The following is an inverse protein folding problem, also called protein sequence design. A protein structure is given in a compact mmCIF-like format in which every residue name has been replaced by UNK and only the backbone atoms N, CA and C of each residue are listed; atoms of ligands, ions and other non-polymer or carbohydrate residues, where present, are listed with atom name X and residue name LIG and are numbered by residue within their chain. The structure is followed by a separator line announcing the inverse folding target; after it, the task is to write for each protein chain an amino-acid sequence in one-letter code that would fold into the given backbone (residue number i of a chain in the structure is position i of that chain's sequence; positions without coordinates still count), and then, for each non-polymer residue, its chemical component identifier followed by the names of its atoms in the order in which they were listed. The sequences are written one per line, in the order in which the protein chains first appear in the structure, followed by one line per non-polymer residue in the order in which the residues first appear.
data_IF_914796915909
#
_entry.id   IF_914796915909
#
_cell.length_a   1.000
_cell.length_b   1.000
_cell.length_c   1.000
_cell.angle_alpha   90.00
_cell.angle_beta   90.00
_cell.angle_gamma   90.00
#
_symmetry.space_group_name_H-M   'P 1'
#
loop_
_entity.id
_entity.type
_entity.pdbx_description
1 polymer ?
#
# COMPACT_ATOMS: atom_id res chain seq x y z
N UNK A 1 3.12 -6.31 -8.57
CA UNK A 1 3.48 -5.38 -9.97
C UNK A 1 3.74 -6.12 -10.81
N UNK A 2 3.62 -5.37 -12.49
CA UNK A 2 4.31 -5.82 -13.15
C UNK A 2 5.30 -4.69 -14.01
N UNK A 3 6.65 -4.88 -13.11
CA UNK A 3 7.88 -4.34 -13.48
C UNK A 3 8.30 -3.52 -15.30
N UNK A 4 7.42 -3.95 -15.84
CA UNK A 4 7.26 -3.10 -16.99
C UNK A 4 6.66 -1.98 -17.12
N UNK A 5 5.23 -2.20 -16.64
CA UNK A 5 4.29 -0.99 -16.50
C UNK A 5 4.59 0.14 -15.14
N UNK A 6 5.18 -0.03 -14.75
CA UNK A 6 5.97 0.91 -13.37
C UNK A 6 7.35 1.56 -14.66
N UNK A 7 8.05 1.22 -15.38
CA UNK A 7 9.46 1.43 -16.13
C UNK A 7 8.39 2.62 -17.14
N UNK A 8 7.59 2.07 -17.29
CA UNK A 8 7.01 2.78 -18.62
C UNK A 8 5.91 4.06 -17.81
N UNK A 9 5.77 3.67 -16.22
CA UNK A 9 5.06 5.01 -15.55
C UNK A 9 5.93 6.08 -15.29
N UNK A 10 7.28 5.98 -14.72
CA UNK A 10 8.49 6.45 -14.48
C UNK A 10 8.99 7.58 -15.63
N UNK A 11 8.91 6.37 -17.04
CA UNK A 11 9.78 7.44 -18.28
C UNK A 11 8.43 8.39 -18.96
N UNK A 12 7.26 7.93 -19.16
CA UNK A 12 6.15 8.70 -19.58
C UNK A 12 6.27 10.12 -19.86
N UNK A 13 6.99 11.07 -19.18
CA UNK A 13 7.14 12.51 -19.01
C UNK A 13 8.33 12.62 -20.43
N UNK A 14 9.30 11.72 -20.88
CA UNK A 14 9.94 11.79 -21.55
C UNK A 14 10.34 10.64 -22.81
N UNK A 15 9.33 9.75 -22.70
CA UNK A 15 8.63 9.03 -23.76
C UNK A 15 7.13 9.00 -24.22
N UNK A 16 6.32 8.88 -25.55
CA UNK A 16 5.41 8.44 -25.72
C UNK A 16 5.06 6.80 -24.73
N UNK A 17 4.02 7.10 -24.42
CA UNK A 17 3.60 5.78 -23.53
C UNK A 17 2.79 4.79 -24.73
N UNK A 18 3.08 5.02 -25.65
CA UNK A 18 2.25 3.99 -26.93
C UNK A 18 3.55 3.33 -27.55
N UNK A 19 4.45 4.30 -27.79
CA UNK A 19 6.60 3.39 -28.29
C UNK A 19 6.95 2.61 -27.15
N UNK A 20 6.58 3.34 -25.82
CA UNK A 20 7.07 2.05 -24.75
C UNK A 20 6.56 0.85 -24.62
N UNK A 21 5.01 1.03 -24.87
CA UNK A 21 4.10 -0.11 -24.53
C UNK A 21 4.38 -1.35 -25.75
N UNK A 22 4.75 -0.70 -27.25
CA UNK A 22 5.16 -1.04 -28.29
C UNK A 22 6.79 -1.75 -27.99
N UNK A 23 7.59 -1.02 -27.44
CA UNK A 23 9.02 -1.86 -26.88
C UNK A 23 8.90 -3.03 -26.10
N UNK A 24 8.10 -3.05 -24.97
CA UNK A 24 8.09 -3.66 -24.16
C UNK A 24 7.08 -4.86 -24.19
N UNK A 25 6.36 -4.97 -25.20
CA UNK A 25 5.40 -5.73 -26.09
C UNK A 25 4.35 -5.81 -24.88
N UNK A 26 3.86 -4.82 -24.47
CA UNK A 26 2.38 -4.80 -23.15
C UNK A 26 1.53 -3.79 -23.86
N UNK A 27 -0.01 -4.01 -23.64
CA UNK A 27 -1.18 -3.41 -24.66
C UNK A 27 -1.14 -2.24 -23.65
N UNK A 28 -1.17 -1.34 -24.64
CA UNK A 28 -1.59 0.06 -23.58
C UNK A 28 -2.80 0.30 -23.14
N UNK A 29 -4.03 -0.10 -23.27
CA UNK A 29 -4.81 -0.79 -23.13
C UNK A 29 -4.45 -1.27 -21.31
N UNK A 30 -3.85 -1.75 -20.67
CA UNK A 30 -3.05 -2.77 -19.91
C UNK A 30 -2.63 -1.94 -19.06
N UNK A 31 -1.86 -1.11 -19.47
CA UNK A 31 -0.73 0.37 -18.91
C UNK A 31 -1.79 1.33 -18.39
N UNK A 32 -2.70 1.18 -18.76
CA UNK A 32 -3.90 2.72 -18.53
C UNK A 32 -4.74 1.72 -17.49
N UNK A 33 -5.06 0.74 -17.87
CA UNK A 33 -5.40 -0.08 -16.58
C UNK A 33 -5.02 -0.23 -15.73
N UNK A 34 -4.10 0.12 -15.62
CA UNK A 34 -2.86 -0.49 -14.44
C UNK A 34 -2.67 0.92 -13.59
N UNK A 35 -2.66 2.19 -14.48
CA UNK A 35 -2.65 3.14 -14.12
C UNK A 35 -3.69 3.90 -13.41
N UNK A 36 -4.55 3.56 -13.96
CA UNK A 36 -6.26 4.10 -13.78
C UNK A 36 -7.02 3.13 -12.10
N UNK A 37 -5.54 1.81 -12.21
CA UNK A 37 -6.56 0.99 -11.05
C UNK A 37 -6.10 1.51 -9.53
N UNK A 38 -7.16 1.82 -9.34
CA UNK A 38 -7.28 2.92 -7.68
C UNK A 38 -6.82 1.37 -6.66
N UNK A 39 -6.13 2.13 -5.54
CA UNK A 39 -6.02 0.77 -4.96
C UNK A 39 -7.29 0.07 -4.19
N UNK A 40 -7.12 -1.05 -4.38
CA UNK A 40 -8.75 -1.79 -4.07
C UNK A 40 -9.22 -1.17 -2.33
N UNK A 41 -10.19 -1.09 -1.78
CA UNK A 41 -10.75 -0.97 -0.75
C UNK A 41 -9.72 -1.63 0.48
N UNK A 42 -9.78 -2.60 0.16
CA UNK A 42 -8.68 -3.75 1.04
C UNK A 42 -7.20 -2.88 1.09
N UNK A 43 -6.43 -2.58 0.10
CA UNK A 43 -5.71 -1.79 0.28
C UNK A 43 -5.59 -0.59 0.83
N UNK A 44 -6.69 0.12 0.77
CA UNK A 44 -6.80 1.77 1.18
C UNK A 44 -7.05 1.14 2.55
N UNK A 45 -8.38 0.15 3.12
CA UNK A 45 -8.03 0.05 4.54
C UNK A 45 -6.49 -0.64 5.40
N UNK A 46 -6.05 -1.49 4.33
CA UNK A 46 -4.98 -1.28 4.60
C UNK A 46 -3.54 -0.40 5.25
N UNK A 47 -3.30 0.21 4.17
CA UNK A 47 -2.57 1.64 4.35
C UNK A 47 -2.87 2.86 5.62
N UNK A 48 -4.12 2.53 5.85
CA UNK A 48 -5.18 3.53 6.65
C UNK A 48 -4.97 2.73 8.54
N UNK A 49 -4.99 1.60 8.37
CA UNK A 49 -4.61 0.43 9.56
C UNK A 49 -3.54 0.80 10.16
N UNK A 50 -2.05 0.76 8.58
CA UNK A 50 -0.85 0.46 8.96
C UNK A 50 -0.22 2.12 9.59
N UNK A 51 -0.97 3.27 8.89
CA UNK A 51 -0.68 4.71 9.68
C UNK A 51 -1.51 4.73 11.37
N UNK A 52 -2.44 4.25 11.18
CA UNK A 52 -2.55 4.20 12.71
C UNK A 52 -2.58 2.91 13.56
N UNK A 53 -1.65 2.24 13.74
CA UNK A 53 -0.86 1.10 13.69
C UNK A 53 0.40 1.96 14.68
N UNK A 54 1.08 2.81 13.35
CA UNK A 54 2.26 3.55 13.53
C UNK A 54 2.44 5.11 14.36
N UNK A 55 1.01 5.06 14.74
CA UNK A 55 0.64 6.60 15.44
C UNK A 55 0.98 6.01 16.92
N UNK A 56 -0.03 4.46 16.96
CA UNK A 56 -0.12 4.37 18.58
C UNK A 56 0.83 3.99 19.16
N UNK A 57 1.76 2.70 18.16
CA UNK A 57 3.11 2.75 18.23
C UNK A 57 4.30 4.35 18.95
N UNK A 58 4.11 4.76 17.75
CA UNK A 58 4.96 6.37 18.14
C UNK A 58 4.23 6.96 19.37
N UNK A 59 3.06 6.89 19.45
CA UNK A 59 2.52 7.31 21.07
C UNK A 59 2.85 6.76 22.08
N UNK A 60 3.57 5.33 22.21
CA UNK A 60 3.78 4.57 23.46
C UNK A 60 5.33 4.84 23.00
N UNK A 61 5.96 5.35 22.63
CA UNK A 61 7.13 5.17 22.40
C UNK A 61 8.19 4.32 22.10
N UNK A 62 7.33 3.52 21.43
CA UNK A 62 7.61 2.41 21.31
C UNK A 62 7.69 0.73 21.85
N UNK A 63 7.01 1.51 23.32
CA UNK A 63 7.06 0.42 24.38
C UNK A 63 5.78 -0.68 23.91
N UNK A 64 4.92 -0.81 23.25
CA UNK A 64 3.90 -1.28 23.15
C UNK A 64 4.30 -2.39 21.94
N UNK A 65 3.82 -3.39 21.83
CA UNK A 65 3.58 -4.11 21.42
C UNK A 65 2.34 -5.01 20.23
N UNK A 66 2.17 -5.94 19.50
CA UNK A 66 0.97 -5.73 18.62
C UNK A 66 -0.32 -6.02 19.20
N UNK A 67 -0.52 -6.73 20.87
CA UNK A 67 -1.38 -7.00 21.78
C UNK A 67 -1.70 -5.84 22.34
N UNK A 68 -0.54 -4.48 22.82
CA UNK A 68 -1.45 -3.21 23.34
C UNK A 68 -1.67 -2.34 22.23
N UNK A 69 -0.84 -2.35 20.81
CA UNK A 69 -1.25 -1.36 19.85
C UNK A 69 -2.94 -1.86 19.41
N UNK A 70 -3.23 -3.24 19.23
CA UNK A 70 -4.31 -3.65 19.21
C UNK A 70 -5.16 -3.34 20.11
N UNK A 71 -5.40 -3.54 21.40
CA UNK A 71 -6.72 -3.05 22.45
C UNK A 71 -6.18 -1.49 22.54
N UNK A 72 -5.40 -0.49 21.97
CA UNK A 72 -5.32 1.17 21.46
C UNK A 72 -6.88 1.36 20.49
N UNK A 73 -6.02 0.17 19.43
CA UNK A 73 -6.98 0.32 17.77
C UNK A 73 -8.24 0.04 18.47
N UNK A 74 -8.63 -0.85 18.93
CA UNK A 74 -10.25 -1.31 19.19
C UNK A 74 -10.68 -0.33 20.09
N UNK A 75 -10.04 0.60 20.98
CA UNK A 75 -11.10 1.66 21.79
C UNK A 75 -10.70 2.83 20.82
N UNK A 76 -10.33 2.84 19.49
CA UNK A 76 -10.67 4.20 18.93
C UNK A 76 -11.61 3.44 17.41
N UNK A 77 -12.06 2.67 18.19
CA UNK A 77 -13.69 1.88 17.00
C UNK A 77 -12.61 1.18 15.71
N UNK A 78 -11.35 0.94 15.87
CA UNK A 78 -10.88 -0.34 14.88
C UNK A 78 -11.35 -1.56 15.02
N UNK A 79 -11.69 -2.11 14.20
CA UNK A 79 -11.93 -3.68 14.27
C UNK A 79 -10.98 -4.70 13.37
N UNK A 80 -9.33 -4.78 14.34
CA UNK A 80 -8.58 -5.68 13.48
C UNK A 80 -7.98 -6.91 14.36
N UNK A 81 -7.05 -7.93 14.29
CA UNK A 81 -6.86 -9.25 14.23
C UNK A 81 -5.12 -8.75 14.83
N UNK A 82 -4.67 -9.01 16.05
CA UNK A 82 -3.75 -9.01 16.44
C UNK A 82 -2.54 -9.25 15.40
N UNK A 83 -2.58 -10.36 14.86
CA UNK A 83 -2.37 -11.06 13.28
C UNK A 83 -1.54 -9.76 12.87
N UNK A 84 -2.54 -9.16 12.38
CA UNK A 84 -2.49 -8.23 11.48
C UNK A 84 -1.78 -7.08 11.69
N UNK A 85 -2.31 -6.76 12.93
CA UNK A 85 -1.42 -5.63 13.79
C UNK A 85 0.46 -5.94 13.53
N UNK A 86 0.40 -7.29 13.81
CA UNK A 86 1.80 -8.15 14.14
C UNK A 86 2.39 -7.76 12.67
N UNK A 87 1.93 -8.38 11.82
CA UNK A 87 2.52 -8.40 10.45
C UNK A 87 2.46 -6.94 9.99
N UNK A 88 1.78 -5.92 10.19
CA UNK A 88 1.74 -4.37 9.91
C UNK A 88 3.07 -3.99 10.50
N UNK A 89 3.35 -4.11 11.77
CA UNK A 89 4.88 -4.03 12.97
C UNK A 89 5.84 -4.93 12.37
N UNK A 90 5.56 -5.65 11.56
CA UNK A 90 7.22 -6.32 10.83
C UNK A 90 7.56 -5.73 9.44
N UNK A 91 6.42 -5.20 8.64
CA UNK A 91 6.96 -4.64 7.77
C UNK A 91 7.37 -3.44 7.74
N UNK A 92 7.18 -2.75 9.21
CA UNK A 92 7.90 -1.19 9.08
C UNK A 92 9.61 -1.58 9.97
#
# INVERSE_FOLDING_TARGET
MSARYEFIAVEKANFSVRSMCRALEVSSSGYYDWEAREPSERVRRRCDLALKVKAVHQRSKGTYGSPRVRAQLKRMGETVSEKTVASIMQEE
#
